data_IF_006626213204
#
_entry.id   IF_006626213204
#
_cell.length_a   1.000
_cell.length_b   1.000
_cell.length_c   1.000
_cell.angle_alpha   90.00
_cell.angle_beta   90.00
_cell.angle_gamma   90.00
#
_symmetry.space_group_name_H-M   'P 1'
#
loop_
_entity.id
_entity.type
_entity.pdbx_description
1 polymer ?
#
# COMPACT_ATOMS: atom_id res chain seq x y z
N UNK A 1 7.98 10.76 3.00
CA UNK A 1 7.19 9.70 2.92
C UNK A 1 5.59 9.67 2.44
N UNK A 2 6.74 9.01 1.25
CA UNK A 2 5.35 8.35 -0.02
C UNK A 2 4.91 7.19 0.06
N UNK A 3 3.92 7.04 1.40
CA UNK A 3 3.08 6.17 1.36
C UNK A 3 2.77 5.59 0.43
N UNK A 4 2.23 3.86 0.70
CA UNK A 4 1.76 2.93 -0.20
C UNK A 4 0.20 3.95 -0.94
N UNK A 5 0.84 4.36 -2.41
CA UNK A 5 -0.38 4.97 -3.07
C UNK A 5 -1.26 3.96 -3.88
N UNK A 6 -1.60 2.68 -3.67
CA UNK A 6 -2.06 1.62 -4.37
C UNK A 6 -3.53 1.33 -4.22
N UNK A 7 -3.74 1.43 -2.44
CA UNK A 7 -4.96 1.05 -1.82
C UNK A 7 -6.38 1.66 -2.21
N UNK A 8 -7.19 1.27 -2.05
CA UNK A 8 -8.78 1.94 -1.75
C UNK A 8 -9.24 2.14 -0.45
N UNK A 9 -10.34 2.64 -0.52
CA UNK A 9 -10.72 3.34 0.68
C UNK A 9 -13.20 2.79 0.00
N UNK A 10 -13.21 2.16 0.92
CA UNK A 10 -15.00 2.35 0.65
C UNK A 10 -15.68 3.13 0.64
N UNK A 11 -15.76 4.42 -0.23
CA UNK A 11 -17.22 5.39 -0.28
C UNK A 11 -18.01 5.46 -0.76
N UNK A 12 -19.35 5.62 0.59
CA UNK A 12 -20.93 5.03 0.34
C UNK A 12 -21.19 6.00 -1.01
N UNK A 13 -22.00 5.33 -1.97
CA UNK A 13 -22.68 5.95 -3.15
C UNK A 13 -23.52 6.89 -2.89
N UNK A 14 -23.77 7.32 -1.60
CA UNK A 14 -25.15 7.37 -1.35
C UNK A 14 -24.45 9.01 -0.67
N UNK A 15 -23.44 9.09 -0.06
CA UNK A 15 -22.65 10.37 0.33
C UNK A 15 -22.45 11.68 -1.46
N UNK A 16 -22.60 10.76 -2.44
CA UNK A 16 -22.01 11.73 -3.70
C UNK A 16 -23.67 12.01 -4.02
N UNK A 17 -24.86 11.71 -3.83
CA UNK A 17 -26.24 11.54 -4.07
C UNK A 17 -26.44 12.50 -3.04
N UNK A 18 -26.00 13.07 -1.82
CA UNK A 18 -26.60 13.66 -0.99
C UNK A 18 -26.61 15.19 -1.57
N UNK A 19 -27.91 15.48 -1.11
CA UNK A 19 -27.84 17.23 -2.12
C UNK A 19 -27.39 17.90 -1.15
N UNK A 20 -27.56 18.00 0.14
CA UNK A 20 -26.78 18.60 1.44
C UNK A 20 -25.45 19.13 1.31
N UNK A 21 -24.57 18.17 0.52
CA UNK A 21 -22.86 18.21 0.52
C UNK A 21 -22.75 18.80 -0.64
N UNK A 22 -22.00 20.22 -0.42
CA UNK A 22 -20.71 20.54 -1.86
C UNK A 22 -19.62 19.27 -2.06
N UNK A 23 -19.05 19.81 -2.92
CA UNK A 23 -18.09 18.33 -3.29
C UNK A 23 -16.87 18.51 -2.61
N UNK A 24 -16.58 19.85 -1.71
CA UNK A 24 -15.80 19.89 -1.12
C UNK A 24 -15.83 19.00 0.16
N UNK A 25 -16.89 19.04 0.89
CA UNK A 25 -17.65 18.35 2.11
C UNK A 25 -17.53 16.92 1.41
N UNK A 26 -17.87 16.43 0.44
CA UNK A 26 -17.93 15.03 0.19
C UNK A 26 -16.25 14.61 -0.06
N UNK A 27 -15.26 15.20 -0.41
CA UNK A 27 -13.72 14.72 -0.53
C UNK A 27 -13.68 15.24 0.72
N UNK A 28 -13.76 15.94 2.13
CA UNK A 28 -13.09 15.85 3.39
C UNK A 28 -14.08 14.27 3.87
N UNK A 29 -14.88 14.12 3.78
CA UNK A 29 -15.58 12.37 3.68
C UNK A 29 -14.56 11.45 3.33
N UNK A 30 -13.99 11.68 2.35
CA UNK A 30 -13.15 10.44 1.75
C UNK A 30 -11.70 10.55 2.33
N UNK A 31 -11.00 11.72 2.52
CA UNK A 31 -9.76 12.29 2.60
C UNK A 31 -10.15 11.68 4.36
N UNK A 32 -10.97 11.65 5.25
CA UNK A 32 -11.48 11.05 6.39
C UNK A 32 -11.43 9.56 6.92
N UNK A 33 -11.51 8.91 5.49
CA UNK A 33 -11.88 7.49 5.60
C UNK A 33 -10.14 7.10 4.73
N UNK A 34 -9.07 8.18 4.25
CA UNK A 34 -8.13 7.60 4.40
C UNK A 34 -6.82 7.39 5.84
N UNK A 35 -7.71 7.92 6.49
CA UNK A 35 -7.02 8.21 7.99
C UNK A 35 -7.70 7.28 8.88
N UNK A 36 -8.62 7.03 8.80
CA UNK A 36 -9.22 6.39 9.88
C UNK A 36 -8.62 4.73 9.60
N UNK A 37 -8.16 3.86 10.74
CA UNK A 37 -7.52 2.14 10.79
C UNK A 37 -8.75 1.33 9.76
N UNK A 38 -8.59 0.91 8.98
CA UNK A 38 -9.38 -0.54 8.89
C UNK A 38 -10.24 -1.09 10.13
N UNK A 39 -11.32 -1.01 10.13
CA UNK A 39 -12.05 -1.39 11.47
C UNK A 39 -12.05 -0.52 12.04
N UNK A 40 -11.77 0.73 12.60
CA UNK A 40 -11.44 2.03 13.16
C UNK A 40 -12.42 3.05 12.63
N UNK A 41 -13.89 3.03 12.60
CA UNK A 41 -14.10 4.47 11.95
C UNK A 41 -14.07 5.87 12.57
N UNK A 42 -12.73 6.63 12.90
CA UNK A 42 -12.48 7.17 13.66
C UNK A 42 -11.24 7.57 13.10
N UNK A 43 -11.42 8.91 12.81
CA UNK A 43 -9.74 9.94 12.28
C UNK A 43 -9.84 10.84 13.11
N UNK A 44 -8.49 10.81 13.27
CA UNK A 44 -8.09 12.25 14.51
C UNK A 44 -6.95 12.94 13.14
N UNK A 45 -7.28 14.53 12.87
CA UNK A 45 -6.75 15.53 12.67
C UNK A 45 -7.09 17.14 12.42
N UNK A 46 -6.08 17.58 12.14
CA UNK A 46 -6.04 19.07 12.25
C UNK A 46 -6.93 19.42 11.15
N UNK A 47 -7.33 20.86 11.32
CA UNK A 47 -7.93 21.70 9.95
C UNK A 47 -7.28 21.94 8.65
N UNK A 48 -5.73 21.95 9.35
CA UNK A 48 -4.62 22.05 8.38
C UNK A 48 -3.97 20.84 7.31
N UNK A 49 -4.00 20.02 8.26
CA UNK A 49 -3.81 18.28 7.93
C UNK A 49 -5.23 18.08 6.48
N UNK A 50 -6.61 18.68 6.70
CA UNK A 50 -7.59 17.53 5.98
C UNK A 50 -7.78 19.20 5.06
N UNK A 51 -6.84 20.42 4.90
CA UNK A 51 -7.05 21.15 3.87
C UNK A 51 -6.01 20.89 2.92
N UNK A 52 -5.00 20.18 3.39
CA UNK A 52 -3.80 19.62 2.39
C UNK A 52 -4.50 18.25 1.60
N UNK A 53 -5.30 17.29 2.58
CA UNK A 53 -5.59 16.46 1.77
C UNK A 53 -6.69 16.61 0.88
N UNK A 54 -7.54 17.78 1.27
CA UNK A 54 -8.74 17.97 0.49
C UNK A 54 -8.06 19.12 -1.17
N UNK A 55 -6.90 18.99 -0.88
CA UNK A 55 -6.49 20.29 -1.86
C UNK A 55 -6.99 21.46 -2.13
N UNK A 56 -7.41 21.95 -0.70
CA UNK A 56 -7.89 23.38 -0.50
C UNK A 56 -6.44 23.92 0.15
N UNK A 57 -6.73 25.23 -0.25
CA UNK A 57 -5.54 26.52 -0.16
C UNK A 57 -5.46 27.34 1.45
N UNK A 58 -6.68 26.75 1.94
CA UNK A 58 -6.76 27.03 3.15
C UNK A 58 -7.39 25.92 4.17
N UNK A 59 -6.79 26.17 5.09
CA UNK A 59 -7.67 25.52 6.61
C UNK A 59 -9.12 26.03 6.94
N UNK A 60 -9.59 27.03 6.89
CA UNK A 60 -10.41 28.04 6.81
C UNK A 60 -11.85 27.40 6.60
N UNK A 61 -12.39 26.79 5.98
CA UNK A 61 -13.49 26.07 5.27
C UNK A 61 -13.81 25.11 5.74
N UNK A 62 -12.63 24.08 6.19
CA UNK A 62 -12.71 22.87 7.09
C UNK A 62 -13.94 22.67 8.38
N UNK A 63 -13.88 23.82 9.26
CA UNK A 63 -15.17 23.70 10.32
C UNK A 63 -16.58 23.82 9.41
N UNK A 64 -16.44 24.09 8.37
CA UNK A 64 -18.20 24.74 7.68
C UNK A 64 -18.21 23.20 6.78
N UNK A 65 -17.37 22.51 6.32
CA UNK A 65 -18.06 21.42 5.44
C UNK A 65 -17.88 20.04 6.73
N UNK A 66 -17.01 20.37 7.59
CA UNK A 66 -17.33 19.23 8.70
C UNK A 66 -18.56 19.54 9.82
N UNK A 67 -19.13 20.74 9.52
CA UNK A 67 -20.48 20.99 10.44
C UNK A 67 -21.64 20.59 9.48
N UNK A 68 -21.24 20.14 7.53
CA UNK A 68 -22.51 20.15 6.87
C UNK A 68 -22.50 18.75 7.02
N UNK A 69 -21.09 17.90 6.69
CA UNK A 69 -21.29 16.25 6.98
C UNK A 69 -22.40 15.80 8.45
N UNK A 70 -21.86 16.78 10.03
CA UNK A 70 -22.41 16.29 10.63
C UNK A 70 -24.24 16.78 10.55
N UNK A 71 -24.16 17.69 10.12
CA UNK A 71 -25.50 17.94 10.38
C UNK A 71 -26.45 16.94 9.61
N UNK A 72 -25.56 16.38 8.11
CA UNK A 72 -26.56 14.88 7.29
C UNK A 72 -26.19 13.67 7.49
N UNK A 73 -25.63 13.74 9.23
CA UNK A 73 -25.01 12.34 9.73
C UNK A 73 -24.34 11.47 9.01
N UNK A 74 -23.09 11.99 8.42
CA UNK A 74 -22.31 11.29 7.74
C UNK A 74 -20.88 11.46 8.93
N UNK A 75 -20.69 12.33 9.69
CA UNK A 75 -19.85 12.23 11.09
C UNK A 75 -20.14 12.80 12.05
N UNK A 76 -19.87 12.49 13.21
CA UNK A 76 -19.55 13.10 14.59
C UNK A 76 -18.42 13.60 14.85
N UNK A 77 -18.33 14.98 15.32
CA UNK A 77 -17.40 15.85 15.32
C UNK A 77 -17.14 15.93 16.66
N UNK A 78 -16.22 15.08 17.33
CA UNK A 78 -15.44 15.64 19.04
C UNK A 78 -14.47 16.41 18.76
N UNK A 79 -14.83 17.93 19.33
CA UNK A 79 -13.71 18.81 19.72
C UNK A 79 -13.02 18.75 21.34
N UNK A 80 -12.22 18.63 21.98
CA UNK A 80 -11.50 18.85 22.74
C UNK A 80 -11.06 20.03 23.49
N UNK A 81 -11.62 20.79 24.12
CA UNK A 81 -11.07 22.55 24.46
C UNK A 81 -9.58 22.07 24.73
N UNK A 82 -8.81 23.46 23.75
CA UNK A 82 -7.28 23.54 23.81
C UNK A 82 -6.84 22.85 22.79
N UNK A 83 -7.20 21.53 22.37
CA UNK A 83 -6.97 20.91 21.15
C UNK A 83 -7.05 21.34 19.84
N UNK A 84 -5.44 21.58 19.18
CA UNK A 84 -5.66 21.72 17.80
C UNK A 84 -6.66 20.90 16.84
N UNK A 85 -6.64 19.51 17.17
CA UNK A 85 -6.81 18.07 16.39
C UNK A 85 -8.08 17.77 16.62
N UNK A 86 -9.28 17.84 16.33
CA UNK A 86 -10.34 17.17 16.22
C UNK A 86 -10.32 15.37 15.89
N UNK A 87 -11.29 14.90 16.75
CA UNK A 87 -11.74 13.30 16.36
C UNK A 87 -12.73 13.45 15.74
N UNK A 88 -12.83 12.70 14.65
CA UNK A 88 -14.56 12.49 13.41
C UNK A 88 -14.77 10.89 13.67
N UNK A 89 -15.89 10.79 14.13
CA UNK A 89 -16.44 9.13 13.78
C UNK A 89 -17.20 9.29 12.35
N UNK A 90 -16.75 8.26 11.69
CA UNK A 90 -17.53 8.53 10.39
C UNK A 90 -18.61 7.65 10.61
N UNK A 91 -19.98 7.67 9.76
CA UNK A 91 -20.96 7.21 9.63
C UNK A 91 -21.60 6.99 8.77
N UNK A 92 -22.59 6.21 8.43
CA UNK A 92 -23.32 6.51 7.41
C UNK A 92 -24.87 6.47 7.68
N UNK A 93 -25.91 8.06 6.92
CA UNK A 93 -26.87 8.00 7.62
C UNK A 93 -28.09 6.49 7.63
N UNK A 94 -27.62 5.46 6.29
CA UNK A 94 -28.37 4.34 6.23
C UNK A 94 -28.11 3.33 6.49
N UNK A 95 -27.43 3.56 7.87
CA UNK A 95 -26.96 2.02 8.74
C UNK A 95 -25.76 1.72 8.08
N UNK A 96 -25.08 0.76 8.71
CA UNK A 96 -23.72 -0.06 8.38
C UNK A 96 -23.78 -0.16 7.27
N UNK A 97 -22.21 0.48 6.86
CA UNK A 97 -21.33 0.29 5.60
C UNK A 97 -21.35 -1.58 4.94
N UNK A 98 -22.41 -1.80 3.96
CA UNK A 98 -22.56 -2.95 2.95
C UNK A 98 -21.92 -2.76 1.96
N UNK A 99 -21.18 -3.78 1.34
CA UNK A 99 -19.97 -3.75 0.21
C UNK A 99 -20.89 -3.29 -0.90
N UNK A 100 -22.21 -3.57 -1.05
CA UNK A 100 -23.08 -3.21 -1.98
C UNK A 100 -23.25 -2.00 -2.27
N UNK A 101 -23.26 -0.78 -1.51
CA UNK A 101 -23.63 0.33 -1.25
C UNK A 101 -22.22 1.26 -1.46
N UNK A 102 -21.10 0.86 -1.53
CA UNK A 102 -19.91 1.07 -1.82
C UNK A 102 -18.87 1.13 -2.71
N UNK A 103 -18.18 2.21 -2.94
CA UNK A 103 -17.46 1.92 -3.82
C UNK A 103 -15.44 2.29 -3.63
N UNK A 104 -14.72 1.42 -4.46
CA UNK A 104 -13.16 1.08 -3.84
C UNK A 104 -12.88 2.47 -4.51
N UNK A 105 -12.64 3.75 -3.72
CA UNK A 105 -12.34 4.77 -4.77
C UNK A 105 -10.26 4.56 -4.10
N UNK A 106 -9.42 4.88 -4.46
CA UNK A 106 -8.17 5.21 -4.44
C UNK A 106 -7.77 6.00 -3.34
N UNK A 107 -6.99 5.88 -2.33
CA UNK A 107 -7.05 6.29 -1.47
C UNK A 107 -5.69 7.78 -1.84
N UNK A 108 -5.27 8.00 -2.84
CA UNK A 108 -4.33 8.89 -3.58
C UNK A 108 -5.20 9.47 -4.32
N UNK A 109 -6.18 9.48 -5.44
CA UNK A 109 -7.64 10.15 -5.70
C UNK A 109 -7.81 10.53 -4.35
N UNK A 110 -8.62 10.49 -3.61
CA UNK A 110 -9.43 10.43 -2.28
C UNK A 110 -8.24 12.25 -1.98
N UNK A 111 -7.06 11.77 -1.36
CA UNK A 111 -6.26 12.53 -1.06
C UNK A 111 -5.04 13.65 -2.51
N UNK A 112 -5.51 13.48 -3.33
CA UNK A 112 -4.74 14.00 -4.56
C UNK A 112 -4.43 15.44 -4.36
N UNK A 113 -3.02 16.19 -4.30
CA UNK A 113 -3.11 17.76 -3.14
C UNK A 113 -3.14 18.48 -4.61
N UNK A 114 -3.18 18.59 -6.02
CA UNK A 114 -3.83 19.23 -6.77
C UNK A 114 -5.12 19.00 -7.50
N UNK A 115 -5.73 18.30 -7.09
CA UNK A 115 -7.03 17.99 -8.14
C UNK A 115 -7.95 18.31 -7.07
N UNK A 116 -9.08 19.45 -8.04
CA UNK A 116 -10.15 20.18 -7.03
C UNK A 116 -10.91 18.82 -6.35
N UNK A 117 -11.76 19.45 -5.59
CA UNK A 117 -13.13 18.41 -5.00
C UNK A 117 -13.98 18.23 -5.75
N UNK A 118 -14.20 18.87 -6.98
CA UNK A 118 -15.26 18.56 -7.98
C UNK A 118 -14.63 17.53 -9.04
N UNK A 119 -13.30 17.97 -9.63
CA UNK A 119 -12.64 16.53 -10.32
C UNK A 119 -12.36 15.08 -9.87
N UNK A 120 -12.37 15.28 -8.35
CA UNK A 120 -12.87 14.05 -7.21
C UNK A 120 -13.91 13.24 -7.56
N UNK A 121 -14.60 14.46 -7.32
CA UNK A 121 -16.12 13.67 -7.40
C UNK A 121 -16.74 13.33 -8.80
N UNK A 122 -15.97 14.06 -9.75
CA UNK A 122 -16.04 13.44 -11.61
C UNK A 122 -15.48 12.12 -11.51
N UNK A 123 -14.68 11.92 -10.83
CA UNK A 123 -13.92 10.44 -11.06
C UNK A 123 -14.87 9.60 -10.12
N UNK A 124 -15.32 9.41 -9.13
CA UNK A 124 -15.85 8.78 -8.90
C UNK A 124 -17.44 8.26 -9.05
N UNK A 125 -17.80 9.63 -9.63
CA UNK A 125 -19.20 9.49 -10.22
C UNK A 125 -19.09 8.77 -11.27
N UNK A 126 -17.59 8.82 -12.51
CA UNK A 126 -17.65 7.61 -13.58
C UNK A 126 -17.54 6.29 -13.31
N UNK A 127 -16.62 6.16 -12.01
CA UNK A 127 -16.19 5.38 -11.55
C UNK A 127 -17.84 4.25 -11.21
N UNK A 128 -18.68 4.88 -10.62
CA UNK A 128 -20.18 4.22 -10.12
C UNK A 128 -20.72 3.74 -11.03
N UNK A 129 -20.67 4.26 -12.45
CA UNK A 129 -21.45 4.26 -13.59
C UNK A 129 -20.59 3.36 -14.66
N UNK A 130 -19.28 3.22 -14.54
CA UNK A 130 -18.37 2.56 -15.66
C UNK A 130 -18.70 0.89 -15.17
N UNK A 131 -18.50 -0.02 -16.52
CA UNK A 131 -18.48 -1.51 -16.62
C UNK A 131 -17.34 -2.00 -15.63
N UNK A 132 -17.34 -2.52 -14.73
CA UNK A 132 -16.76 -3.19 -13.61
C UNK A 132 -15.52 -3.70 -14.85
N UNK A 133 -15.52 -4.78 -15.44
CA UNK A 133 -14.48 -5.01 -16.46
C UNK A 133 -13.75 -3.89 -16.65
N UNK A 134 -14.35 -3.26 -17.71
CA UNK A 134 -13.61 -1.91 -19.12
C UNK A 134 -13.32 -1.04 -18.12
N UNK A 135 -14.04 -0.93 -17.37
CA UNK A 135 -13.82 0.71 -16.22
C UNK A 135 -13.99 1.77 -17.23
N UNK A 136 -15.22 1.49 -18.19
CA UNK A 136 -15.78 2.76 -19.26
C UNK A 136 -16.73 2.92 -19.12
N UNK A 137 -17.62 4.29 -19.13
CA UNK A 137 -18.75 4.50 -19.28
C UNK A 137 -18.89 5.29 -20.78
N UNK A 138 -19.61 5.31 -21.91
CA UNK A 138 -20.08 5.92 -22.80
C UNK A 138 -21.64 6.77 -22.61
N UNK A 139 -21.25 8.02 -22.38
CA UNK A 139 -22.56 9.01 -22.21
C UNK A 139 -22.13 10.01 -22.71
N UNK A 140 -23.80 11.00 -22.79
CA UNK A 140 -23.87 12.09 -22.57
C UNK A 140 -23.00 12.93 -22.13
N UNK A 141 -22.79 14.58 -22.19
CA UNK A 141 -22.09 15.51 -21.33
C UNK A 141 -23.17 15.81 -20.27
N UNK A 142 -24.74 15.86 -20.75
CA UNK A 142 -25.77 16.59 -20.07
C UNK A 142 -25.88 15.34 -19.29
N UNK A 143 -25.77 14.36 -19.10
CA UNK A 143 -25.91 13.28 -17.87
C UNK A 143 -24.59 12.95 -16.84
N UNK A 144 -22.92 13.12 -17.49
CA UNK A 144 -22.46 13.07 -16.87
C UNK A 144 -22.68 14.47 -15.52
N UNK A 145 -23.23 15.68 -16.66
CA UNK A 145 -23.17 17.11 -15.57
C UNK A 145 -24.16 16.28 -14.43
N UNK A 146 -25.48 16.26 -15.05
CA UNK A 146 -26.42 15.63 -13.66
C UNK A 146 -25.95 14.21 -12.75
N UNK A 147 -25.21 13.87 -12.79
CA UNK A 147 -24.58 12.69 -11.82
C UNK A 147 -23.31 13.59 -10.89
N UNK A 148 -22.68 14.56 -11.72
CA UNK A 148 -21.65 15.62 -10.45
C UNK A 148 -22.31 17.15 -10.28
N UNK A 149 -23.68 16.86 -10.34
CA UNK A 149 -24.04 18.34 -9.97
C UNK A 149 -23.14 19.23 -10.46
N UNK A 150 -23.20 19.35 -11.73
CA UNK A 150 -22.11 20.60 -12.36
C UNK A 150 -22.62 21.02 -13.54
N UNK A 151 -22.90 22.63 -13.16
CA UNK A 151 -23.82 23.21 -14.05
C UNK A 151 -23.52 23.88 -15.44
N UNK A 152 -22.32 23.47 -15.76
CA UNK A 152 -21.68 23.92 -16.97
C UNK A 152 -20.46 23.00 -17.56
N UNK A 153 -21.14 22.78 -19.18
CA UNK A 153 -20.14 21.55 -19.87
C UNK A 153 -18.82 22.29 -19.76
N UNK A 154 -17.94 23.35 -19.97
CA UNK A 154 -16.94 24.12 -19.97
C UNK A 154 -16.28 23.50 -18.49
N UNK A 155 -17.15 23.60 -17.56
CA UNK A 155 -16.49 23.20 -16.35
C UNK A 155 -16.39 21.84 -16.09
N UNK A 156 -17.01 20.79 -16.37
CA UNK A 156 -17.06 19.52 -16.94
C UNK A 156 -15.80 19.32 -17.54
N UNK A 157 -15.48 19.83 -18.81
CA UNK A 157 -14.73 19.96 -19.28
C UNK A 157 -13.41 19.92 -19.21
N UNK A 158 -13.19 21.11 -18.48
CA UNK A 158 -11.87 21.76 -17.45
C UNK A 158 -11.34 20.66 -16.22
N UNK A 159 -12.41 19.98 -15.34
CA UNK A 159 -12.48 18.95 -14.43
C UNK A 159 -11.96 17.80 -15.16
N UNK A 160 -12.17 17.03 -16.54
CA UNK A 160 -11.58 15.99 -17.02
C UNK A 160 -10.60 16.31 -17.16
N UNK A 161 -9.97 17.02 -18.21
CA UNK A 161 -8.59 17.27 -18.70
C UNK A 161 -7.60 17.61 -17.73
N UNK A 162 -7.93 17.98 -15.72
CA UNK A 162 -7.02 17.84 -15.23
C UNK A 162 -7.05 16.55 -14.90
N UNK A 163 -8.26 15.83 -14.66
CA UNK A 163 -7.97 14.02 -14.45
C UNK A 163 -7.06 13.68 -15.61
N UNK A 164 -7.21 13.88 -16.66
CA UNK A 164 -6.69 13.25 -17.80
C UNK A 164 -4.78 13.90 -17.76
N UNK A 165 -4.28 14.64 -17.62
CA UNK A 165 -3.24 15.33 -16.78
C UNK A 165 -2.20 14.38 -15.97
N UNK A 166 -3.26 14.27 -15.40
CA UNK A 166 -3.27 13.57 -13.61
C UNK A 166 -3.25 11.89 -14.12
N UNK A 167 -3.34 11.48 -15.14
CA UNK A 167 -3.77 9.82 -15.50
C UNK A 167 -4.74 9.70 -15.17
N UNK A 168 -5.31 9.72 -14.47
CA UNK A 168 -6.77 9.43 -13.60
C UNK A 168 -8.10 8.92 -14.86
N UNK A 169 -7.57 9.99 -16.01
CA UNK A 169 -9.12 9.66 -16.89
C UNK A 169 -8.44 9.32 -18.71
N UNK A 170 -9.20 8.85 -19.25
CA UNK A 170 -9.10 8.87 -20.63
C UNK A 170 -10.71 9.32 -21.31
N UNK A 171 -10.98 10.07 -21.77
CA UNK A 171 -11.68 10.74 -22.86
C UNK A 171 -11.87 10.47 -24.41
N UNK A 172 -12.43 9.69 -24.95
CA UNK A 172 -12.84 9.32 -26.21
C UNK A 172 -14.26 10.03 -26.80
N UNK A 173 -13.87 10.18 -27.94
CA UNK A 173 -15.45 10.20 -28.89
C UNK A 173 -16.05 8.80 -28.67
N UNK A 174 -17.74 8.77 -28.33
CA UNK A 174 -18.49 7.74 -28.07
C UNK A 174 -19.14 7.29 -29.45
N UNK A 175 -19.21 5.96 -29.60
CA UNK A 175 -19.71 5.41 -30.90
C UNK A 175 -21.58 6.23 -30.90
N UNK A 176 -21.89 6.88 -30.13
CA UNK A 176 -23.55 7.83 -30.32
C UNK A 176 -23.02 9.13 -30.64
N UNK A 177 -24.11 9.54 -31.35
CA UNK A 177 -24.48 10.86 -31.50
C UNK A 177 -24.08 11.69 -29.78
N UNK A 178 -23.23 12.80 -30.08
CA UNK A 178 -23.18 13.36 -28.85
C UNK A 178 -22.31 12.90 -27.67
N UNK A 179 -22.16 11.41 -27.57
CA UNK A 179 -21.52 10.88 -26.45
C UNK A 179 -20.25 10.95 -26.08
N UNK A 180 -19.62 10.87 -25.17
CA UNK A 180 -17.97 10.23 -25.37
C UNK A 180 -17.57 8.99 -24.05
N UNK A 181 -16.84 8.37 -24.54
CA UNK A 181 -16.34 7.29 -23.23
C UNK A 181 -15.31 7.74 -23.04
N UNK A 182 -16.01 7.45 -21.61
CA UNK A 182 -14.75 8.14 -20.18
C UNK A 182 -13.98 6.29 -20.19
N UNK A 183 -13.38 6.53 -19.82
CA UNK A 183 -12.48 5.31 -19.34
C UNK A 183 -11.39 5.79 -18.20
N UNK A 184 -12.11 5.46 -16.88
CA UNK A 184 -11.81 5.55 -15.23
C UNK A 184 -10.06 5.07 -15.43
N UNK A 185 -9.01 5.46 -14.64
CA UNK A 185 -8.19 4.67 -14.96
C UNK A 185 -7.52 4.91 -13.06
N UNK A 186 -6.41 4.48 -12.78
CA UNK A 186 -5.66 4.35 -11.41
C UNK A 186 -4.37 3.80 -11.98
N UNK A 187 -3.62 4.89 -12.13
CA UNK A 187 -2.23 5.08 -12.13
C UNK A 187 -1.10 4.78 -11.39
N UNK A 188 -1.78 4.33 -10.36
CA UNK A 188 -0.72 3.82 -8.83
C UNK A 188 -0.75 2.24 -8.88
N UNK A 189 -2.23 1.42 -9.53
CA UNK A 189 -2.68 0.32 -9.81
C UNK A 189 -1.93 -0.38 -10.62
N UNK A 190 -2.22 0.27 -11.75
CA UNK A 190 -1.24 -0.06 -12.68
C UNK A 190 0.38 -0.15 -12.63
N UNK A 191 0.89 0.80 -12.01
CA UNK A 191 2.32 0.25 -11.71
C UNK A 191 2.51 -0.59 -10.91
N UNK A 192 1.22 -0.98 -9.92
CA UNK A 192 2.07 -2.02 -8.32
C UNK A 192 1.44 -3.38 -9.46
N UNK A 193 0.45 -3.26 -9.88
CA UNK A 193 0.63 -4.55 -11.05
C UNK A 193 1.39 -5.02 -11.47
N UNK A 194 2.25 -4.14 -12.36
CA UNK A 194 3.23 -4.46 -13.11
C UNK A 194 4.80 -4.40 -12.33
N UNK A 195 4.39 -4.20 -10.72
CA UNK A 195 5.57 -4.83 -9.83
C UNK A 195 5.12 -6.41 -8.97
N UNK A 196 4.03 -6.21 -9.31
CA UNK A 196 3.68 -8.12 -9.19
C UNK A 196 4.05 -8.78 -10.13
N UNK A 197 4.34 -8.62 -11.21
CA UNK A 197 4.48 -9.27 -12.20
C UNK A 197 6.04 -9.86 -12.66
N UNK A 198 7.00 -8.65 -12.04
CA UNK A 198 8.08 -8.58 -11.92
C UNK A 198 8.21 -9.21 -10.84
N UNK A 199 8.07 -9.53 -9.32
CA UNK A 199 8.12 -10.07 -8.45
C UNK A 199 7.53 -11.57 -8.87
N UNK A 200 6.47 -12.16 -9.58
CA UNK A 200 6.26 -13.30 -10.25
C UNK A 200 7.94 -13.84 -10.58
N UNK A 201 8.05 -13.22 -12.25
CA UNK A 201 8.89 -13.89 -12.75
C UNK A 201 10.72 -13.57 -12.29
N UNK A 202 10.95 -12.94 -10.83
CA UNK A 202 12.08 -13.23 -10.21
C UNK A 202 12.12 -14.42 -9.17
N UNK A 203 10.18 -14.26 -8.82
CA UNK A 203 10.39 -15.68 -8.05
C UNK A 203 10.56 -16.76 -8.27
N UNK A 204 9.88 -17.25 -10.14
CA UNK A 204 10.22 -18.13 -10.75
C UNK A 204 11.60 -18.45 -11.30
N UNK A 205 12.69 -17.45 -11.55
CA UNK A 205 13.43 -17.61 -11.54
C UNK A 205 14.83 -18.70 -10.66
N UNK A 206 14.67 -18.57 -9.19
CA UNK A 206 15.38 -18.27 -8.36
C UNK A 206 15.44 -20.13 -7.88
N UNK A 207 16.37 -20.34 -8.01
CA UNK A 207 16.65 -21.61 -7.34
C UNK A 207 16.42 -21.98 -6.00
N UNK A 208 16.60 -20.80 -5.07
CA UNK A 208 16.47 -21.13 -2.92
C UNK A 208 15.06 -19.94 -3.29
N UNK A 209 14.28 -20.84 -3.57
CA UNK A 209 12.96 -20.05 -3.14
C UNK A 209 12.70 -19.25 -2.05
N UNK A 210 13.03 -19.95 -1.12
CA UNK A 210 13.08 -19.37 0.61
C UNK A 210 13.51 -17.94 0.62
N UNK A 211 14.74 -17.92 0.02
CA UNK A 211 15.34 -16.78 0.39
C UNK A 211 15.19 -15.57 -0.24
N UNK A 212 14.79 -16.02 -1.85
CA UNK A 212 14.02 -15.26 -2.84
C UNK A 212 13.13 -14.58 -2.32
N UNK A 213 11.82 -15.21 -1.37
CA UNK A 213 10.66 -14.73 -1.01
C UNK A 213 11.14 -13.67 0.54
N UNK A 214 12.38 -14.48 1.00
CA UNK A 214 12.61 -13.08 2.28
C UNK A 214 13.07 -11.97 1.43
N UNK A 215 13.91 -11.98 0.50
CA UNK A 215 14.07 -10.71 -0.17
C UNK A 215 12.88 -9.96 -1.09
N UNK A 216 12.40 -10.76 -1.50
CA UNK A 216 11.05 -9.78 -1.57
C UNK A 216 10.36 -9.24 -0.72
N UNK A 217 10.03 -9.83 0.44
CA UNK A 217 9.29 -9.47 1.32
C UNK A 217 10.31 -8.01 2.16
N UNK A 218 11.43 -8.13 2.25
CA UNK A 218 12.32 -7.28 2.83
C UNK A 218 12.04 -5.88 1.72
N UNK A 219 12.42 -6.25 0.26
CA UNK A 219 11.93 -4.93 -0.92
C UNK A 219 11.15 -4.18 -0.59
N UNK A 220 9.60 -4.81 -0.11
CA UNK A 220 8.11 -4.23 0.34
C UNK A 220 8.16 -3.50 2.21
N UNK A 221 9.52 -4.19 2.65
CA UNK A 221 9.09 -3.77 4.49
C UNK A 221 10.61 -2.67 4.60
N UNK A 222 11.65 -2.76 3.86
CA UNK A 222 12.45 -1.63 4.73
C UNK A 222 12.37 -0.66 3.15
N UNK A 223 12.57 0.44 4.50
CA UNK A 223 12.24 2.28 3.45
C UNK A 223 13.66 1.88 3.29
N UNK A 224 15.00 1.88 3.81
CA UNK A 224 15.73 2.22 2.56
C UNK A 224 16.45 0.81 1.92
N UNK A 225 16.80 1.93 0.63
CA UNK A 225 17.29 0.64 -0.88
C UNK A 225 19.02 1.08 -0.80
N UNK A 226 19.82 1.03 0.39
CA UNK A 226 21.41 0.78 0.84
C UNK A 226 20.76 -0.64 1.04
N UNK A 227 21.40 -1.43 0.40
CA UNK A 227 21.68 -3.16 0.62
C UNK A 227 22.70 -3.29 -0.56
N UNK A 228 23.08 -4.35 -0.28
CA UNK A 228 23.94 -5.05 -1.22
C UNK A 228 23.30 -7.06 -1.19
N UNK A 229 22.71 -7.80 -1.68
CA UNK A 229 22.42 -8.68 -1.71
C UNK A 229 23.39 -9.58 -2.32
N UNK A 230 23.79 -11.00 -1.10
CA UNK A 230 24.88 -12.17 -1.61
C UNK A 230 26.35 -11.32 -1.33
N UNK A 231 26.26 -10.55 -0.28
CA UNK A 231 27.39 -9.30 0.72
C UNK A 231 28.30 -10.18 1.17
N UNK A 232 29.50 -9.80 0.35
CA UNK A 232 31.18 -10.44 0.75
C UNK A 232 31.98 -9.78 1.38
N UNK A 233 31.59 -8.52 2.79
CA UNK A 233 32.49 -7.74 3.19
C UNK A 233 33.98 -8.39 3.22
N UNK A 234 34.88 -7.31 3.54
CA UNK A 234 36.52 -7.97 3.46
C UNK A 234 36.64 -8.68 4.27
N UNK A 235 35.82 -7.87 5.74
CA UNK A 235 36.31 -8.56 7.08
C UNK A 235 35.83 -9.96 7.03
N UNK A 236 34.70 -10.77 6.56
CA UNK A 236 33.99 -11.43 6.58
C UNK A 236 34.64 -12.63 5.58
N UNK A 237 35.63 -13.16 6.03
CA UNK A 237 36.90 -14.31 6.07
C UNK A 237 37.03 -15.39 7.01
N UNK A 238 36.84 -16.55 6.88
CA UNK A 238 36.97 -17.51 7.88
C UNK A 238 38.37 -17.50 8.19
N UNK A 239 38.74 -17.16 9.26
CA UNK A 239 39.71 -17.00 9.42
C UNK A 239 41.02 -18.98 9.48
N UNK A 240 40.24 -19.80 9.65
CA UNK A 240 40.59 -21.23 9.48
C UNK A 240 41.16 -22.02 8.06
N UNK A 241 39.96 -21.31 7.37
CA UNK A 241 39.84 -21.90 5.96
C UNK A 241 40.69 -20.91 5.07
N UNK A 242 40.63 -19.78 5.14
CA UNK A 242 40.84 -18.44 4.09
C UNK A 242 40.13 -18.03 3.18
N UNK A 243 38.47 -18.48 3.75
CA UNK A 243 37.07 -18.75 2.71
C UNK A 243 36.34 -17.63 2.91
N UNK A 244 36.25 -16.91 1.55
CA UNK A 244 35.22 -15.68 2.14
C UNK A 244 33.72 -16.46 2.56
N UNK A 245 33.32 -15.66 3.68
CA UNK A 245 31.61 -16.00 3.72
C UNK A 245 30.64 -14.77 3.09
N UNK A 246 29.01 -15.00 3.66
CA UNK A 246 28.42 -14.48 2.59
C UNK A 246 27.51 -13.76 3.26
N UNK A 247 26.78 -12.54 3.58
CA UNK A 247 25.56 -12.28 3.93
C UNK A 247 24.33 -12.33 2.42
N UNK A 248 23.05 -12.84 3.02
CA UNK A 248 21.87 -13.11 2.26
C UNK A 248 21.63 -11.87 1.91
N UNK A 249 21.85 -10.92 2.33
CA UNK A 249 21.36 -9.16 2.30
C UNK A 249 21.95 -8.24 3.92
N UNK A 250 22.86 -7.16 3.05
CA UNK A 250 23.72 -6.08 3.79
C UNK A 250 23.21 -5.15 3.74
N UNK A 251 22.32 -4.45 4.95
CA UNK A 251 21.68 -2.62 5.11
C UNK A 251 23.08 -2.52 5.47
N UNK A 252 24.25 -2.46 4.63
CA UNK A 252 25.51 -1.82 5.24
C UNK A 252 25.50 -0.49 6.27
N UNK A 253 24.96 0.23 5.46
CA UNK A 253 24.70 1.55 6.93
C UNK A 253 23.94 1.68 7.84
N UNK A 254 23.28 0.41 8.35
CA UNK A 254 22.20 0.17 9.19
C UNK A 254 23.02 -1.00 10.40
N UNK A 255 24.15 -1.12 9.41
CA UNK A 255 24.76 -2.54 10.26
C UNK A 255 23.96 -3.86 10.37
N UNK A 256 23.22 -3.95 9.65
CA UNK A 256 22.26 -5.35 9.73
C UNK A 256 22.52 -6.04 8.76
N UNK A 257 23.07 -7.72 8.96
CA UNK A 257 22.51 -8.62 7.99
C UNK A 257 21.35 -9.34 8.26
N UNK A 258 20.79 -9.58 7.03
CA UNK A 258 20.05 -10.71 6.98
C UNK A 258 20.19 -12.02 6.65
N UNK A 259 19.91 -13.20 6.88
CA UNK A 259 20.18 -14.64 6.84
C UNK A 259 18.86 -15.42 6.66
N UNK A 260 18.65 -16.34 5.45
CA UNK A 260 17.38 -17.20 5.60
C UNK A 260 18.18 -18.69 6.03
N UNK A 261 17.54 -18.96 7.31
CA UNK A 261 18.32 -20.65 7.09
C UNK A 261 16.95 -21.18 7.26
N UNK A 262 17.14 -22.23 5.93
CA UNK A 262 15.84 -22.80 5.15
C UNK A 262 15.62 -24.32 6.08
N UNK A 263 14.67 -25.39 5.20
CA UNK A 263 15.18 -26.51 6.06
C UNK A 263 16.37 -27.21 6.04
N UNK A 264 17.17 -26.59 4.81
CA UNK A 264 18.39 -27.55 5.03
C UNK A 264 19.55 -27.34 5.74
N UNK A 265 19.48 -26.68 6.29
CA UNK A 265 20.08 -26.20 7.88
C UNK A 265 19.87 -27.50 9.12
N UNK A 266 18.04 -27.98 9.31
CA UNK A 266 18.02 -28.51 10.32
C UNK A 266 17.54 -29.81 10.06
N UNK A 267 17.50 -30.44 8.92
CA UNK A 267 17.10 -31.86 8.60
C UNK A 267 18.34 -32.64 7.97
N UNK A 268 18.75 -33.75 8.16
CA UNK A 268 19.58 -34.71 7.27
C UNK A 268 18.09 -35.15 6.45
N UNK A 269 18.15 -34.23 4.89
CA UNK A 269 17.43 -34.84 3.81
C UNK A 269 17.94 -36.52 3.62
N UNK A 270 17.30 -37.35 3.10
CA UNK A 270 17.83 -38.68 2.85
C UNK A 270 18.81 -38.42 1.81
N UNK A 271 19.27 -37.50 1.27
CA UNK A 271 20.44 -37.40 0.08
C UNK A 271 21.47 -37.06 0.77
N UNK A 272 21.94 -36.22 2.34
CA UNK A 272 22.96 -36.31 2.72
C UNK A 272 22.81 -36.99 4.43
N UNK A 273 23.79 -37.76 4.79
CA UNK A 273 23.76 -37.99 5.71
C UNK A 273 24.77 -38.31 6.66
N UNK A 274 25.96 -36.87 6.91
CA UNK A 274 26.90 -36.92 7.38
C UNK A 274 26.92 -35.72 8.84
N UNK A 275 26.89 -36.07 9.74
CA UNK A 275 27.31 -35.52 10.73
C UNK A 275 28.56 -34.50 10.66
N UNK A 276 29.31 -34.53 9.90
CA UNK A 276 30.85 -33.47 9.83
C UNK A 276 30.20 -32.80 9.16
N UNK A 277 29.35 -32.58 7.63
CA UNK A 277 28.57 -31.81 7.55
C UNK A 277 27.53 -30.53 8.28
N UNK A 278 27.28 -30.98 9.20
CA UNK A 278 26.27 -30.36 9.74
C UNK A 278 27.14 -29.69 10.99
N UNK A 279 28.21 -30.80 11.54
CA UNK A 279 29.32 -29.76 12.47
C UNK A 279 30.15 -28.57 11.62
N UNK A 280 30.71 -28.49 10.33
CA UNK A 280 31.03 -27.64 9.36
C UNK A 280 30.34 -26.10 9.30
N UNK A 281 29.12 -26.67 9.10
CA UNK A 281 28.09 -25.87 8.58
C UNK A 281 27.97 -24.42 9.96
N UNK A 282 27.82 -25.82 11.15
CA UNK A 282 27.63 -25.03 12.41
C UNK A 282 28.96 -23.85 13.24
N UNK A 283 30.22 -24.65 12.53
CA UNK A 283 31.41 -24.07 12.78
C UNK A 283 31.31 -22.75 12.56
N UNK A 284 30.56 -22.70 10.66
CA UNK A 284 30.61 -21.70 9.60
C UNK A 284 30.05 -20.88 10.37
N UNK A 285 28.71 -21.10 10.75
CA UNK A 285 27.61 -20.29 11.08
C UNK A 285 28.34 -18.78 12.17
N UNK A 286 28.88 -20.14 13.46
CA UNK A 286 29.30 -19.11 14.62
C UNK A 286 30.97 -18.64 14.36
N UNK A 287 31.52 -19.01 13.36
CA UNK A 287 32.22 -17.91 12.77
C UNK A 287 32.01 -16.71 11.91
N UNK A 288 31.29 -16.84 11.19
CA UNK A 288 30.23 -15.51 10.94
C UNK A 288 29.31 -14.81 11.89
N UNK A 289 28.98 -15.14 12.65
CA UNK A 289 28.42 -14.85 14.05
C UNK A 289 29.17 -14.13 14.49
N UNK A 290 30.51 -14.30 14.74
CA UNK A 290 31.58 -13.36 15.59
C UNK A 290 32.21 -12.58 14.82
N UNK A 291 32.58 -12.85 13.73
CA UNK A 291 32.78 -11.84 12.56
C UNK A 291 32.37 -10.52 12.56
N UNK A 292 30.97 -11.06 12.24
CA UNK A 292 30.00 -10.01 11.98
C UNK A 292 30.00 -9.04 13.71
N UNK A 293 29.96 -9.80 14.48
CA UNK A 293 29.55 -8.86 16.19
C UNK A 293 30.97 -8.23 16.20
N UNK A 294 32.26 -8.37 15.87
CA UNK A 294 33.57 -7.83 15.93
C UNK A 294 33.31 -6.30 15.33
N UNK A 295 32.76 -6.74 14.39
CA UNK A 295 32.30 -5.52 12.95
C UNK A 295 31.07 -4.77 13.32
N UNK A 296 30.61 -4.92 14.50
CA UNK A 296 29.59 -3.99 14.99
C UNK A 296 27.88 -4.08 13.68
N UNK A 297 28.17 -5.28 12.91
CA UNK A 297 27.44 -6.07 12.30
C UNK A 297 26.39 -6.61 13.26
N UNK A 298 25.31 -6.47 13.26
CA UNK A 298 24.06 -7.27 13.88
C UNK A 298 23.24 -8.46 12.82
N UNK A 299 23.50 -9.56 13.46
CA UNK A 299 22.90 -10.54 11.88
C UNK A 299 21.61 -11.07 12.60
N UNK A 300 20.41 -10.89 11.77
CA UNK A 300 19.09 -11.34 11.54
C UNK A 300 19.20 -12.31 11.08
N UNK A 301 18.69 -13.63 11.41
CA UNK A 301 18.47 -14.72 11.03
C UNK A 301 16.97 -14.76 11.18
N UNK A 302 16.21 -15.32 9.82
CA UNK A 302 14.86 -15.56 9.25
C UNK A 302 14.82 -17.23 8.99
N UNK A 303 14.14 -18.01 9.63
CA UNK A 303 13.63 -19.09 9.43
C UNK A 303 12.11 -19.09 8.10
N UNK A 304 12.41 -20.54 8.13
CA UNK A 304 11.06 -20.33 7.30
C UNK A 304 9.63 -20.64 8.36
N UNK A 305 9.12 -20.83 9.51
CA UNK A 305 8.05 -20.13 10.09
C UNK A 305 8.08 -18.82 10.38
N UNK A 306 9.38 -17.97 10.53
CA UNK A 306 9.17 -16.92 10.48
C UNK A 306 9.03 -15.95 8.81
N UNK A 307 8.96 -17.13 7.88
CA UNK A 307 8.67 -16.63 6.40
C UNK A 307 7.40 -15.74 6.16
N UNK A 308 6.69 -14.97 6.84
CA UNK A 308 5.42 -14.30 6.88
C UNK A 308 5.92 -12.87 6.63
N UNK A 309 4.82 -12.24 6.25
CA UNK A 309 4.69 -10.47 6.34
C UNK A 309 5.32 -10.17 7.78
N UNK A 310 4.17 -10.87 8.46
CA UNK A 310 4.22 -10.64 10.33
C UNK A 310 5.50 -10.69 11.02
N UNK A 311 5.74 -11.89 10.55
CA UNK A 311 7.02 -12.91 11.14
C UNK A 311 8.11 -12.15 10.68
N UNK A 312 8.56 -12.01 9.46
CA UNK A 312 9.63 -11.12 8.99
C UNK A 312 9.64 -9.70 9.56
N UNK A 313 8.48 -9.00 9.65
CA UNK A 313 8.54 -7.93 9.64
C UNK A 313 9.14 -7.47 11.58
N UNK A 314 8.37 -8.16 12.46
CA UNK A 314 8.68 -8.75 13.81
C UNK A 314 10.02 -9.15 14.02
N UNK A 315 10.72 -9.71 13.07
CA UNK A 315 12.30 -9.82 13.22
C UNK A 315 13.17 -8.75 13.08
N UNK A 316 12.64 -7.23 11.92
CA UNK A 316 13.41 -6.65 11.66
C UNK A 316 13.05 -5.33 12.68
N UNK A 317 11.95 -5.55 13.31
CA UNK A 317 11.59 -4.52 14.72
C UNK A 317 12.72 -3.90 14.83
N UNK A 318 13.15 -2.92 15.57
CA UNK A 318 14.20 -1.83 16.12
C UNK A 318 15.29 -2.25 15.59
N UNK A 319 15.61 -2.79 14.64
CA UNK A 319 16.82 -2.95 13.93
C UNK A 319 16.62 -2.53 12.20
N UNK A 320 15.64 -2.18 11.84
CA UNK A 320 15.93 -1.35 10.58
C UNK A 320 14.48 -0.56 10.45
N UNK A 321 14.49 0.62 9.40
CA UNK A 321 13.13 1.23 9.33
C UNK A 321 12.32 0.57 8.35
N UNK A 322 11.60 0.54 9.26
CA UNK A 322 9.93 -0.28 8.42
C UNK A 322 9.10 0.68 7.59
N UNK A 323 8.67 0.21 6.37
CA UNK A 323 7.37 0.89 5.92
C UNK A 323 6.28 0.59 6.10
N UNK A 324 5.02 1.52 6.80
CA UNK A 324 3.89 1.22 6.98
C UNK A 324 3.48 0.56 5.23
N UNK A 325 2.97 -0.94 5.00
CA UNK A 325 2.75 -1.47 4.44
C UNK A 325 1.03 -2.31 4.63
N UNK A 326 0.30 -2.04 3.57
CA UNK A 326 -0.87 -2.73 3.85
C UNK A 326 -1.29 -4.27 3.50
N UNK A 327 -1.80 -4.84 4.04
CA UNK A 327 -1.87 -6.13 3.94
C UNK A 327 -2.95 -6.56 2.50
N UNK A 328 -3.48 -5.39 2.29
CA UNK A 328 -4.21 -5.62 0.63
C UNK A 328 -2.99 -5.61 -0.11
N UNK A 329 -1.86 -5.29 0.30
CA UNK A 329 -1.23 -5.21 -1.26
C UNK A 329 -0.75 -6.23 -2.02
N UNK A 330 -1.52 -6.26 -3.30
CA UNK A 330 -1.25 -7.09 -4.66
C UNK A 330 0.04 -7.93 -4.37
N UNK A 331 1.47 -7.57 -4.10
CA UNK A 331 2.34 -7.76 -3.97
C UNK A 331 1.93 -8.44 -2.58
N UNK A 332 2.46 -7.48 -1.50
CA UNK A 332 1.91 -8.69 0.07
C UNK A 332 1.06 -9.96 0.16
N UNK A 333 -0.38 -9.18 -0.49
CA UNK A 333 -0.86 -11.12 -0.65
C UNK A 333 -0.31 -12.42 -1.43
N UNK A 334 0.33 -11.59 -2.59
CA UNK A 334 1.13 -12.37 -3.55
C UNK A 334 1.84 -13.43 -2.32
N UNK A 335 3.04 -12.38 -2.10
CA UNK A 335 4.16 -12.94 -1.08
C UNK A 335 3.91 -13.71 0.36
N UNK A 336 3.00 -13.38 0.95
CA UNK A 336 1.84 -14.32 1.75
C UNK A 336 1.07 -15.57 1.25
N UNK A 337 1.07 -15.32 -0.18
CA UNK A 337 0.27 -16.93 -0.39
C UNK A 337 1.56 -17.75 -0.99
N UNK A 338 2.50 -16.92 -1.30
CA UNK A 338 3.57 -17.98 -1.90
C UNK A 338 4.60 -18.67 -0.68
N UNK A 339 4.51 -17.60 0.36
CA UNK A 339 5.37 -18.13 1.71
C UNK A 339 4.43 -18.85 2.36
N UNK A 340 3.21 -19.24 2.55
CA UNK A 340 2.08 -20.02 2.76
C UNK A 340 2.64 -21.46 2.45
N UNK A 341 2.75 -21.41 1.06
CA UNK A 341 3.06 -22.48 0.15
C UNK A 341 4.22 -23.07 0.60
N UNK A 342 5.14 -22.37 0.69
CA UNK A 342 6.62 -22.94 1.04
C UNK A 342 6.68 -23.18 2.53
N UNK A 343 6.05 -22.46 3.65
CA UNK A 343 6.38 -23.08 4.61
C UNK A 343 5.39 -24.64 4.84
N UNK A 344 4.21 -24.69 4.48
CA UNK A 344 4.05 -25.66 4.36
C UNK A 344 4.89 -27.06 3.75
N UNK A 345 5.41 -26.74 2.61
CA UNK A 345 6.09 -27.41 1.94
C UNK A 345 7.46 -27.80 2.68
N UNK A 346 8.04 -26.98 3.38
CA UNK A 346 8.93 -26.96 4.42
C UNK A 346 8.58 -27.75 6.00
N UNK A 347 7.36 -27.56 6.31
CA UNK A 347 6.91 -28.60 7.49
C UNK A 347 6.69 -29.71 7.51
N UNK A 348 5.74 -30.14 6.06
CA UNK A 348 6.19 -31.42 5.62
C UNK A 348 7.00 -32.55 4.98
N UNK A 349 7.84 -31.36 5.24
CA UNK A 349 9.14 -32.21 4.53
C UNK A 349 10.09 -32.44 5.53
#
# INVERSE_FOLDING_TARGET
MQGNLWWTVPVPVAILEDPALTHASRCLYMALLTRGSPGAWQARATCRELAGLCGLRSPNPIPAHAAALERAGWVLVQKRRGRQAATYELRTPSGPLSAAHTRAVPASLATHPTLSPTARCLYVALLIHSDPRTRACSEAVPTVMRWTAVDSPTTLRLHARSLQAAGWLRVYPGHGPHTNTYVVLDPHRAAREAELERVRLRLERERYIGEAILKELLNVLVATDQFQDNARPGFLVNPLTGERLEFDRWYYKHGVAIEFNGPQHYQTTGAFPDPEQVRTQQLRDLVKHALARDHGVTIVVVRPQDLTFEGVRARLEGFLPLREVRREDPVVRYLTAVSQRYIRKAAGA
#
